data_IF_355256909391
#
_entry.id   IF_355256909391
#
_cell.length_a   1.000
_cell.length_b   1.000
_cell.length_c   1.000
_cell.angle_alpha   90.00
_cell.angle_beta   90.00
_cell.angle_gamma   90.00
#
_symmetry.space_group_name_H-M   'P 1'
#
loop_
_entity.id
_entity.type
_entity.pdbx_description
1 polymer ?
#
# COMPACT_ATOMS: atom_id res chain seq x y z
N UNK A 1 0.50 29.22 6.10
CA UNK A 1 0.94 28.63 5.04
C UNK A 1 1.61 27.61 5.38
N UNK A 2 2.62 27.50 6.63
CA UNK A 2 3.76 26.95 6.63
C UNK A 2 2.62 25.09 6.83
N UNK A 3 1.98 25.33 8.24
CA UNK A 3 1.32 23.90 8.59
C UNK A 3 0.27 23.22 7.34
N UNK A 4 -0.34 24.17 6.43
CA UNK A 4 -0.71 23.77 5.48
C UNK A 4 0.04 23.06 4.27
N UNK A 5 1.47 23.27 4.21
CA UNK A 5 2.01 22.62 3.21
C UNK A 5 3.12 21.47 4.48
N UNK A 6 3.40 21.70 5.68
CA UNK A 6 3.61 20.19 6.24
C UNK A 6 2.57 19.41 6.15
N UNK A 7 1.36 19.48 6.42
CA UNK A 7 0.17 18.50 6.57
C UNK A 7 0.02 17.87 4.95
N UNK A 8 0.55 18.42 3.71
CA UNK A 8 0.18 18.14 2.35
C UNK A 8 1.86 16.97 2.43
N UNK A 9 2.91 17.82 2.89
CA UNK A 9 4.47 16.82 2.66
C UNK A 9 3.81 15.40 3.47
N UNK A 10 3.40 15.50 4.53
CA UNK A 10 3.25 14.43 5.63
C UNK A 10 1.67 13.22 4.93
N UNK A 11 0.90 13.55 4.45
CA UNK A 11 0.34 12.97 3.29
C UNK A 11 0.75 12.09 2.12
N UNK A 12 1.67 13.00 1.30
CA UNK A 12 2.32 12.32 0.82
C UNK A 12 3.62 11.21 1.21
N UNK A 13 4.19 11.09 2.04
CA UNK A 13 4.99 10.67 2.94
C UNK A 13 4.41 8.99 3.13
N UNK A 14 3.63 9.26 3.79
CA UNK A 14 2.60 8.38 4.38
C UNK A 14 1.38 7.71 3.20
N UNK A 15 1.69 7.95 2.33
CA UNK A 15 0.92 7.59 0.56
C UNK A 15 -0.68 7.37 0.84
N UNK A 16 -1.23 8.87 1.66
CA UNK A 16 -2.61 8.47 2.18
C UNK A 16 -3.29 9.96 1.11
N UNK A 17 -4.23 10.02 0.29
CA UNK A 17 -4.90 10.67 -0.47
C UNK A 17 -5.48 12.01 0.70
N UNK A 18 -4.93 13.19 0.31
CA UNK A 18 -5.34 14.08 1.14
C UNK A 18 -6.92 14.73 1.43
N UNK A 19 -7.59 14.28 2.22
CA UNK A 19 -8.89 15.50 2.11
C UNK A 19 -9.04 16.90 2.17
N UNK A 20 -9.10 17.67 1.29
CA UNK A 20 -9.05 19.17 0.96
C UNK A 20 -9.39 19.67 2.01
N UNK A 21 -10.68 19.51 2.94
CA UNK A 21 -11.50 20.19 4.02
C UNK A 21 -10.22 19.91 5.58
N UNK A 22 -10.13 18.76 5.75
CA UNK A 22 -9.18 18.83 6.95
C UNK A 22 -7.74 19.29 6.32
N UNK A 23 -7.37 19.27 5.70
CA UNK A 23 -6.00 20.24 5.29
C UNK A 23 -5.93 21.83 5.09
N UNK A 24 -7.45 22.37 4.71
CA UNK A 24 -7.97 24.06 5.22
C UNK A 24 -7.89 23.64 6.92
N UNK A 25 -8.61 23.05 7.06
CA UNK A 25 -8.82 23.70 8.82
C UNK A 25 -7.53 23.55 9.55
N UNK A 26 -6.66 22.53 8.79
CA UNK A 26 -4.98 22.79 9.76
C UNK A 26 -4.12 23.92 9.22
N UNK A 27 -4.85 24.52 8.17
CA UNK A 27 -3.81 25.69 7.39
C UNK A 27 -4.48 26.51 8.16
N UNK A 28 -5.99 27.30 8.68
CA UNK A 28 -6.31 28.28 8.70
C UNK A 28 -6.09 28.20 10.29
N UNK A 29 -6.76 27.24 10.72
CA UNK A 29 -6.49 26.64 12.79
C UNK A 29 -5.06 26.99 12.91
N UNK A 30 -4.10 25.84 12.50
CA UNK A 30 -2.57 26.51 12.68
C UNK A 30 -2.04 27.85 12.40
N UNK A 31 -2.53 28.67 11.55
CA UNK A 31 -2.44 30.05 11.47
C UNK A 31 -2.90 31.38 12.49
N UNK A 32 -4.14 30.59 12.32
CA UNK A 32 -4.60 31.51 13.46
C UNK A 32 -4.28 31.07 15.36
N UNK A 33 -3.10 30.02 15.64
CA UNK A 33 -2.89 29.81 16.82
C UNK A 33 -1.48 30.25 17.20
N UNK A 34 -0.80 30.43 15.61
CA UNK A 34 0.29 31.15 15.30
C UNK A 34 0.16 33.02 15.76
N UNK A 35 -0.49 33.23 15.01
CA UNK A 35 -0.88 34.98 15.11
C UNK A 35 -1.49 34.65 16.64
N UNK A 36 -2.06 34.16 17.16
CA UNK A 36 -2.32 34.81 18.76
C UNK A 36 -1.07 34.32 19.51
N UNK A 37 -0.46 33.64 18.91
CA UNK A 37 0.54 33.18 20.17
C UNK A 37 1.63 34.36 19.72
N UNK A 38 1.18 35.41 18.93
CA UNK A 38 2.50 36.56 18.84
C UNK A 38 1.81 37.61 19.77
N UNK A 39 0.53 37.56 20.07
CA UNK A 39 0.17 38.99 20.52
C UNK A 39 0.64 39.05 22.46
N UNK A 40 1.32 39.82 22.65
CA UNK A 40 1.99 40.01 24.08
C UNK A 40 0.86 39.57 25.00
N UNK A 41 -0.20 39.94 25.37
CA UNK A 41 -1.21 39.08 26.25
C UNK A 41 -1.48 37.30 26.17
N UNK A 42 -0.64 36.69 24.83
CA UNK A 42 -0.58 35.59 24.43
C UNK A 42 0.34 34.62 24.89
N UNK A 43 1.16 35.22 25.55
CA UNK A 43 2.71 35.18 24.98
C UNK A 43 2.85 33.62 25.57
N UNK A 44 2.17 33.11 26.81
CA UNK A 44 1.95 31.61 27.23
C UNK A 44 1.72 30.78 26.26
N UNK A 45 1.00 31.13 25.21
CA UNK A 45 0.85 29.78 24.05
C UNK A 45 1.86 29.72 23.39
N UNK A 46 3.07 30.48 23.51
CA UNK A 46 4.35 30.27 23.37
C UNK A 46 5.57 29.00 23.40
N UNK A 47 5.02 28.75 25.23
CA UNK A 47 6.01 27.82 25.90
C UNK A 47 5.68 26.42 25.35
N UNK A 48 6.44 25.57 25.42
CA UNK A 48 6.69 24.17 25.12
C UNK A 48 5.16 23.50 25.10
N UNK A 49 5.14 23.22 26.49
CA UNK A 49 3.69 22.92 26.53
C UNK A 49 2.64 22.66 25.93
N UNK A 50 2.28 24.31 25.59
CA UNK A 50 1.33 24.76 24.50
C UNK A 50 1.52 24.50 23.28
N UNK A 51 2.48 24.84 22.52
CA UNK A 51 3.19 24.33 21.52
C UNK A 51 2.86 22.68 21.00
N UNK A 52 3.06 21.56 21.97
CA UNK A 52 2.65 20.29 22.16
C UNK A 52 1.37 19.89 21.76
N UNK A 53 0.53 20.88 22.54
CA UNK A 53 -1.00 20.48 22.72
C UNK A 53 -1.49 21.06 21.34
N UNK A 54 -1.22 22.12 20.90
CA UNK A 54 -1.42 22.43 19.84
C UNK A 54 -1.24 21.28 18.43
N UNK A 55 -0.41 21.26 18.26
CA UNK A 55 0.50 20.36 17.32
C UNK A 55 -0.78 18.70 17.35
N UNK A 56 -0.96 18.42 18.76
CA UNK A 56 -1.43 17.26 18.70
C UNK A 56 -2.70 17.40 18.80
N UNK A 57 -3.18 18.38 18.27
CA UNK A 57 -4.85 18.89 17.97
C UNK A 57 -4.72 18.88 16.50
N UNK A 58 -4.04 19.63 16.21
CA UNK A 58 -3.64 19.66 14.61
C UNK A 58 -3.71 18.27 13.97
N UNK A 59 -2.77 17.62 14.78
CA UNK A 59 -2.85 16.00 13.88
C UNK A 59 -3.78 15.25 14.28
N UNK A 60 -4.73 15.63 14.80
CA UNK A 60 -5.51 14.83 15.15
C UNK A 60 -7.48 15.61 14.24
N UNK A 61 -7.09 17.00 14.02
CA UNK A 61 -7.70 17.54 13.16
C UNK A 61 -7.58 16.64 11.91
N UNK A 62 -5.88 17.22 11.50
CA UNK A 62 -5.59 16.77 10.38
C UNK A 62 -6.57 15.43 9.56
N UNK A 63 -5.27 14.24 10.19
CA UNK A 63 -5.72 12.98 9.96
C UNK A 63 -6.67 11.55 10.46
N UNK A 64 -7.60 12.53 11.93
CA UNK A 64 -8.05 11.25 12.54
C UNK A 64 -7.83 10.69 13.70
N UNK A 65 -8.52 9.34 14.40
CA UNK A 65 -8.38 8.98 14.96
C UNK A 65 -8.50 7.94 14.12
N UNK A 66 -8.66 7.05 12.93
CA UNK A 66 -8.85 5.68 12.34
C UNK A 66 -7.16 5.24 12.36
N UNK A 67 -6.91 4.13 12.49
CA UNK A 67 -5.65 3.40 12.52
C UNK A 67 -4.83 3.23 11.18
N UNK A 68 -5.51 3.45 9.93
CA UNK A 68 -4.53 3.36 9.01
C UNK A 68 -4.07 5.01 8.90
N UNK A 69 -4.60 6.05 9.58
CA UNK A 69 -3.90 7.60 9.25
C UNK A 69 -3.15 7.67 10.32
N UNK A 70 -3.02 7.29 11.28
CA UNK A 70 -1.26 7.01 12.62
C UNK A 70 -0.37 7.76 11.82
N UNK A 71 -0.57 7.22 10.70
CA UNK A 71 1.14 7.37 10.22
C UNK A 71 1.77 8.55 9.55
N UNK A 72 0.15 9.06 9.06
CA UNK A 72 0.59 10.61 8.65
C UNK A 72 0.34 11.43 9.78
N UNK A 73 -0.21 11.12 10.63
CA UNK A 73 -0.63 12.02 11.90
C UNK A 73 1.43 12.21 12.79
N UNK A 74 1.81 10.93 13.16
CA UNK A 74 3.17 10.80 13.21
C UNK A 74 4.46 11.63 12.41
N UNK A 75 4.26 11.43 10.73
CA UNK A 75 4.56 12.47 10.13
C UNK A 75 5.01 14.03 10.49
N UNK A 76 3.42 14.24 9.94
CA UNK A 76 3.11 15.65 10.55
C UNK A 76 4.08 16.20 11.41
N UNK A 77 3.85 15.29 13.31
CA UNK A 77 4.27 15.74 14.25
C UNK A 77 5.33 16.34 14.00
N UNK A 78 6.51 14.97 13.50
CA UNK A 78 8.11 15.04 13.32
C UNK A 78 8.19 16.00 12.33
N UNK A 79 7.47 16.29 11.43
CA UNK A 79 7.80 17.67 10.65
C UNK A 79 7.94 18.84 11.30
N UNK A 80 6.93 19.13 12.21
CA UNK A 80 6.46 20.16 12.38
C UNK A 80 7.67 20.55 14.51
N UNK A 81 7.66 19.28 14.40
CA UNK A 81 8.74 19.56 15.21
C UNK A 81 10.40 19.65 14.75
N UNK A 82 10.49 18.97 13.34
CA UNK A 82 11.75 19.78 12.86
C UNK A 82 11.77 20.90 12.52
N UNK A 83 10.59 21.57 11.71
CA UNK A 83 10.89 23.14 12.00
C UNK A 83 10.66 24.06 13.22
N UNK A 84 10.71 23.31 14.30
CA UNK A 84 10.24 24.53 15.66
C UNK A 84 11.65 23.86 15.99
N UNK A 85 12.34 23.07 15.64
CA UNK A 85 13.98 23.14 16.21
C UNK A 85 14.98 23.62 15.12
N UNK A 86 14.41 24.39 14.07
CA UNK A 86 15.38 25.03 13.27
C UNK A 86 15.69 26.32 13.68
N UNK A 87 15.33 26.90 14.43
CA UNK A 87 15.04 27.92 15.54
C UNK A 87 16.30 27.86 16.07
N UNK A 88 16.36 26.84 16.63
CA UNK A 88 17.77 26.74 17.65
C UNK A 88 19.07 26.57 17.01
N UNK A 89 19.85 27.19 16.92
CA UNK A 89 21.46 27.24 16.77
C UNK A 89 22.48 26.39 16.79
N UNK A 90 21.88 24.75 17.21
CA UNK A 90 22.27 23.70 17.57
C UNK A 90 21.98 22.93 16.48
N UNK A 91 23.20 22.38 15.56
CA UNK A 91 23.08 21.42 14.34
C UNK A 91 22.40 20.16 14.84
N UNK A 92 23.44 19.31 15.83
CA UNK A 92 22.73 18.15 16.16
C UNK A 92 22.00 17.63 16.46
N UNK A 93 20.51 18.89 17.28
CA UNK A 93 19.48 17.51 17.36
C UNK A 93 19.00 17.38 16.29
N UNK A 94 18.95 18.31 15.09
CA UNK A 94 18.30 18.46 13.61
C UNK A 94 18.91 17.55 12.82
N UNK A 95 20.02 16.87 13.30
CA UNK A 95 19.91 15.45 12.20
C UNK A 95 19.86 14.16 12.98
N UNK A 96 20.13 14.22 14.28
CA UNK A 96 19.55 13.77 15.07
C UNK A 96 18.28 12.92 14.49
N UNK A 97 17.32 14.39 15.00
CA UNK A 97 16.13 14.26 14.56
C UNK A 97 15.30 13.50 12.78
N UNK A 98 16.09 13.87 11.79
CA UNK A 98 15.82 13.43 10.76
C UNK A 98 16.59 12.25 10.61
N UNK A 99 17.40 11.96 10.99
CA UNK A 99 18.04 9.89 10.57
C UNK A 99 17.13 9.48 11.37
N UNK A 100 16.18 9.97 12.70
CA UNK A 100 15.49 9.62 13.76
C UNK A 100 14.18 9.00 12.27
N UNK A 101 13.62 10.06 11.70
CA UNK A 101 12.34 10.28 10.53
C UNK A 101 12.76 8.95 9.49
N UNK A 102 14.45 9.12 9.07
CA UNK A 102 14.33 8.56 7.85
C UNK A 102 14.46 6.84 8.20
N UNK A 103 15.14 6.55 9.93
CA UNK A 103 14.85 5.27 10.02
C UNK A 103 13.28 4.54 10.44
N UNK A 104 12.63 5.78 11.08
CA UNK A 104 11.24 5.60 10.96
C UNK A 104 10.59 5.01 9.45
N UNK A 105 10.59 5.97 8.65
CA UNK A 105 10.06 5.63 7.59
C UNK A 105 10.76 4.56 6.81
N UNK A 106 12.03 3.95 7.21
CA UNK A 106 12.44 2.94 6.22
C UNK A 106 11.73 1.35 7.44
N UNK A 107 11.84 1.55 8.54
CA UNK A 107 11.13 0.58 9.07
C UNK A 107 9.41 0.41 8.62
N UNK A 108 8.61 1.25 8.78
CA UNK A 108 7.55 1.19 8.21
C UNK A 108 7.13 0.45 6.84
N UNK A 109 8.01 1.63 5.94
CA UNK A 109 8.17 0.90 4.01
C UNK A 109 8.01 -0.81 4.59
N UNK A 110 9.18 -1.49 5.16
CA UNK A 110 9.47 -2.84 5.39
C UNK A 110 8.06 -3.25 5.83
N UNK A 111 7.52 -2.81 6.61
CA UNK A 111 6.03 -3.51 6.81
C UNK A 111 4.98 -3.33 6.22
N UNK A 112 5.19 -2.76 5.10
CA UNK A 112 4.53 -2.94 4.12
C UNK A 112 4.11 -3.89 3.16
N UNK A 113 5.07 -4.72 3.12
CA UNK A 113 4.62 -5.93 2.15
C UNK A 113 3.74 -6.99 3.22
N UNK A 114 2.74 -6.65 3.29
CA UNK A 114 1.77 -7.51 3.67
C UNK A 114 1.23 -8.80 3.25
N UNK A 115 1.90 -9.74 3.53
CA UNK A 115 1.82 -11.42 2.94
C UNK A 115 0.39 -11.66 3.65
N UNK A 116 -0.11 -11.99 2.56
CA UNK A 116 -1.59 -12.52 3.05
C UNK A 116 -1.54 -13.70 2.71
N UNK A 117 -2.62 -14.65 3.48
CA UNK A 117 -2.94 -15.72 3.48
C UNK A 117 -4.00 -16.33 2.33
N UNK A 118 -3.86 -17.03 0.97
CA UNK A 118 -4.69 -17.35 0.09
C UNK A 118 -4.92 -18.74 0.14
N UNK A 119 -6.17 -19.05 0.03
CA UNK A 119 -6.97 -20.67 -0.05
C UNK A 119 -7.61 -20.60 -1.56
N UNK A 120 -7.28 -21.12 -1.94
CA UNK A 120 -8.11 -21.06 -3.99
C UNK A 120 -8.41 -22.81 -3.56
N UNK A 121 -9.66 -22.96 -3.94
CA UNK A 121 -10.45 -23.78 -4.45
C UNK A 121 -10.89 -24.11 -5.90
N UNK A 122 -10.61 -25.33 -6.52
CA UNK A 122 -11.01 -25.53 -7.96
C UNK A 122 -11.68 -27.25 -8.04
N UNK A 123 -12.91 -27.26 -8.24
CA UNK A 123 -13.12 -28.27 -8.43
C UNK A 123 -12.98 -29.42 -6.62
N UNK A 124 -12.59 -30.54 -6.99
CA UNK A 124 -11.96 -31.25 -5.85
C UNK A 124 -10.40 -30.77 -5.32
N UNK A 125 -9.70 -30.04 -5.90
CA UNK A 125 -8.42 -29.40 -5.29
C UNK A 125 -8.69 -28.31 -4.45
N UNK A 126 -7.43 -28.20 -3.99
CA UNK A 126 -7.20 -27.15 -2.35
C UNK A 126 -6.35 -26.89 -2.44
N UNK A 127 -5.79 -25.66 -2.63
CA UNK A 127 -4.40 -25.19 -2.40
C UNK A 127 -4.15 -23.96 -1.48
N UNK A 128 -3.75 -23.62 -0.32
CA UNK A 128 -2.93 -22.65 0.20
C UNK A 128 -1.46 -22.05 -0.06
N UNK A 129 -1.52 -20.99 -0.46
CA UNK A 129 -0.28 -20.13 -1.00
C UNK A 129 -0.35 -19.10 -0.01
N UNK A 130 0.87 -18.44 0.01
CA UNK A 130 1.45 -17.06 0.43
C UNK A 130 1.14 -16.19 -0.60
N UNK A 131 0.55 -14.97 -0.23
CA UNK A 131 0.29 -14.27 -1.47
C UNK A 131 1.15 -12.66 -1.12
N UNK A 132 1.54 -11.90 -1.53
CA UNK A 132 2.00 -10.53 -1.54
C UNK A 132 1.08 -9.67 -2.00
N UNK A 133 0.84 -9.04 -1.04
CA UNK A 133 -0.41 -7.75 -1.57
C UNK A 133 0.32 -7.12 -2.41
N UNK A 134 0.54 -6.79 -3.71
CA UNK A 134 1.19 -6.17 -4.96
C UNK A 134 0.16 -4.73 -4.92
N UNK A 135 0.39 -3.14 -4.66
CA UNK A 135 -0.58 -2.49 -5.01
C UNK A 135 -0.38 -1.92 -6.45
N UNK A 136 1.03 -2.26 -7.01
CA UNK A 136 1.24 -1.92 -8.56
C UNK A 136 0.54 -3.36 -9.67
N UNK A 137 -0.31 -4.17 -8.90
CA UNK A 137 -1.20 -5.17 -9.71
C UNK A 137 -2.67 -4.49 -10.27
N UNK A 138 -2.40 -3.96 -10.96
CA UNK A 138 -3.92 -3.78 -12.08
C UNK A 138 -4.46 -4.17 -12.64
N UNK A 139 -3.92 -5.77 -13.12
CA UNK A 139 -4.48 -6.66 -13.97
C UNK A 139 -6.34 -6.76 -13.72
N UNK A 140 -6.48 -7.10 -14.75
CA UNK A 140 -8.38 -6.87 -14.98
C UNK A 140 -8.50 -8.08 -16.19
N UNK A 141 -9.36 -9.02 -15.19
CA UNK A 141 -9.90 -10.45 -16.58
C UNK A 141 -11.05 -9.38 -17.84
N UNK A 142 -10.70 -9.33 -18.63
CA UNK A 142 -11.15 -8.40 -20.11
C UNK A 142 -12.50 -8.99 -20.04
N UNK A 143 -12.95 -10.23 -19.42
CA UNK A 143 -14.42 -11.00 -19.86
C UNK A 143 -15.23 -10.32 -18.60
N UNK A 144 -14.84 -10.64 -17.55
CA UNK A 144 -15.80 -10.61 -16.72
C UNK A 144 -15.51 -9.07 -15.92
N UNK A 145 -14.41 -7.68 -16.39
CA UNK A 145 -13.80 -6.97 -15.57
C UNK A 145 -13.13 -7.24 -13.58
N UNK A 146 -13.32 -8.07 -14.24
CA UNK A 146 -12.95 -8.64 -12.51
C UNK A 146 -11.25 -8.38 -12.18
N UNK A 147 -11.03 -8.15 -10.57
CA UNK A 147 -9.19 -8.48 -10.65
C UNK A 147 -8.51 -9.25 -10.62
N UNK A 148 -7.08 -9.71 -11.20
CA UNK A 148 -6.73 -10.60 -11.23
C UNK A 148 -5.56 -10.83 -10.24
N UNK A 149 -5.51 -11.83 -9.30
CA UNK A 149 -4.58 -12.53 -8.83
C UNK A 149 -3.56 -13.38 -9.33
N UNK A 150 -1.93 -13.18 -9.84
CA UNK A 150 -1.43 -13.53 -10.02
C UNK A 150 -0.41 -15.10 -9.21
N UNK A 151 -0.45 -16.12 -10.05
CA UNK A 151 0.11 -17.17 -9.17
C UNK A 151 1.06 -17.86 -10.17
N UNK A 152 2.20 -18.59 -9.26
CA UNK A 152 2.95 -19.05 -10.01
C UNK A 152 2.94 -20.69 -10.64
N UNK A 153 3.91 -21.20 -11.18
CA UNK A 153 3.75 -22.52 -11.80
C UNK A 153 3.61 -23.67 -11.16
N UNK A 154 4.75 -23.44 -9.91
CA UNK A 154 4.07 -24.54 -8.66
C UNK A 154 2.43 -24.83 -8.60
N UNK A 155 1.95 -23.42 -8.22
CA UNK A 155 0.57 -23.40 -7.98
C UNK A 155 -0.64 -24.34 -9.38
N UNK A 156 0.09 -23.49 -10.51
CA UNK A 156 -0.61 -24.26 -11.57
C UNK A 156 -0.57 -25.83 -12.00
N UNK A 157 0.95 -26.13 -11.71
CA UNK A 157 0.73 -27.65 -11.49
C UNK A 157 0.09 -28.22 -10.48
N UNK A 158 -0.38 -27.90 -9.37
CA UNK A 158 -0.77 -28.20 -8.16
C UNK A 158 -2.45 -28.16 -8.67
N UNK A 159 -2.84 -27.38 -9.28
CA UNK A 159 -4.39 -26.90 -9.05
C UNK A 159 -4.71 -27.70 -10.55
N UNK A 160 -4.13 -27.31 -12.22
CA UNK A 160 -4.92 -27.89 -13.21
C UNK A 160 -3.77 -28.95 -13.76
N UNK A 161 -2.41 -29.63 -13.16
CA UNK A 161 -1.70 -30.17 -13.63
C UNK A 161 -1.13 -29.61 -14.96
N UNK A 162 -0.79 -28.91 -15.06
CA UNK A 162 -0.27 -27.30 -16.63
C UNK A 162 1.21 -27.27 -15.43
N UNK A 163 2.25 -27.81 -16.22
CA UNK A 163 3.42 -26.94 -16.15
C UNK A 163 3.98 -25.99 -17.15
N UNK A 164 5.06 -25.32 -16.33
CA UNK A 164 5.75 -24.00 -16.41
C UNK A 164 5.95 -24.05 -18.30
N UNK A 165 6.33 -25.40 -19.04
CA UNK A 165 6.25 -25.16 -20.58
C UNK A 165 4.67 -24.80 -20.89
N UNK A 166 4.06 -25.27 -20.42
CA UNK A 166 2.54 -25.22 -21.09
C UNK A 166 2.01 -23.89 -20.97
N UNK A 167 2.45 -23.47 -19.43
CA UNK A 167 1.91 -21.98 -19.34
C UNK A 167 2.76 -21.16 -20.41
N UNK A 168 4.43 -21.22 -21.07
CA UNK A 168 5.00 -20.71 -21.59
C UNK A 168 3.97 -20.34 -22.85
N UNK A 169 3.15 -21.38 -23.64
CA UNK A 169 2.83 -21.24 -24.51
C UNK A 169 1.40 -21.61 -24.24
N UNK A 170 0.43 -19.83 -23.80
CA UNK A 170 -0.83 -19.69 -23.44
C UNK A 170 -1.73 -20.22 -24.47
N UNK A 171 -1.53 -20.07 -25.98
CA UNK A 171 -2.53 -20.15 -26.57
C UNK A 171 -2.96 -21.87 -27.18
N UNK A 172 -1.42 -21.92 -27.09
CA UNK A 172 -1.55 -23.55 -27.40
C UNK A 172 -2.35 -24.57 -26.58
N UNK A 173 -1.73 -24.24 -25.56
CA UNK A 173 -2.38 -24.72 -23.68
C UNK A 173 -3.89 -24.23 -23.97
N UNK A 174 -4.55 -23.63 -23.64
CA UNK A 174 -6.28 -23.07 -23.84
C UNK A 174 -6.28 -23.79 -25.19
N UNK A 175 -6.15 -24.55 -26.11
CA UNK A 175 -6.49 -24.80 -27.01
C UNK A 175 -6.71 -26.63 -26.91
N UNK A 176 -5.26 -26.90 -26.22
CA UNK A 176 -5.19 -28.47 -25.79
C UNK A 176 -5.68 -29.13 -24.51
N UNK A 177 -5.56 -28.12 -23.55
CA UNK A 177 -5.87 -28.46 -22.34
C UNK A 177 -7.35 -29.25 -22.11
N UNK A 178 -8.13 -28.84 -23.02
CA UNK A 178 -9.60 -28.55 -22.24
C UNK A 178 -10.51 -28.70 -21.01
N UNK A 179 -9.82 -27.73 -20.18
CA UNK A 179 -9.82 -26.90 -19.19
C UNK A 179 -10.91 -26.10 -19.14
N UNK A 180 -12.38 -26.09 -18.55
CA UNK A 180 -13.20 -25.57 -18.43
C UNK A 180 -13.32 -24.09 -17.67
N UNK A 181 -13.70 -22.76 -18.60
CA UNK A 181 -13.62 -21.62 -17.83
C UNK A 181 -12.19 -20.99 -18.35
N UNK A 182 -11.12 -22.00 -18.94
CA UNK A 182 -9.68 -21.32 -19.27
C UNK A 182 -9.51 -20.46 -20.29
N UNK A 183 -8.99 -18.73 -19.73
CA UNK A 183 -8.93 -17.93 -20.72
C UNK A 183 -7.91 -17.09 -20.77
N UNK A 184 -7.61 -16.50 -21.52
CA UNK A 184 -6.26 -15.51 -21.76
C UNK A 184 -6.80 -14.18 -21.04
N UNK A 185 -5.66 -13.89 -20.23
CA UNK A 185 -5.59 -12.14 -19.55
C UNK A 185 -4.35 -11.46 -20.23
N UNK A 186 -4.27 -10.72 -20.60
CA UNK A 186 -3.37 -9.51 -21.49
C UNK A 186 -2.83 -8.98 -20.05
N UNK A 187 -0.96 -8.77 -20.44
CA UNK A 187 -0.66 -8.05 -19.20
C UNK A 187 0.49 -7.13 -20.18
N UNK A 188 1.19 -6.35 -19.28
CA UNK A 188 1.82 -5.62 -19.91
C UNK A 188 3.38 -5.53 -18.78
N UNK A 189 4.22 -5.66 -18.69
CA UNK A 189 5.33 -5.43 -18.05
C UNK A 189 6.71 -4.83 -18.57
N UNK A 190 7.74 -4.86 -18.01
CA UNK A 190 9.03 -4.02 -18.13
C UNK A 190 9.92 -4.78 -18.83
N UNK A 191 9.90 -4.76 -20.21
CA UNK A 191 10.32 -5.72 -21.64
C UNK A 191 9.66 -6.73 -21.94
N UNK A 192 8.07 -6.70 -21.68
CA UNK A 192 7.50 -7.31 -22.75
C UNK A 192 6.01 -6.54 -22.14
N UNK A 193 5.93 -6.21 -23.90
CA UNK A 193 5.00 -4.98 -24.62
C UNK A 193 3.79 -5.26 -24.21
N UNK A 194 3.05 -6.86 -25.05
CA UNK A 194 2.31 -7.61 -24.72
C UNK A 194 2.83 -9.18 -24.47
N UNK A 195 2.27 -9.36 -23.38
CA UNK A 195 2.15 -10.71 -22.82
C UNK A 195 0.69 -11.29 -22.70
N UNK A 196 0.79 -12.78 -22.34
CA UNK A 196 -0.93 -13.42 -22.10
C UNK A 196 -0.25 -14.14 -21.35
N UNK A 197 -1.11 -14.13 -20.20
CA UNK A 197 -1.09 -15.38 -19.36
C UNK A 197 -2.53 -16.24 -19.18
N UNK A 198 -2.69 -17.66 -19.39
CA UNK A 198 -4.02 -18.14 -18.45
C UNK A 198 -4.24 -17.64 -17.56
N UNK A 199 -5.66 -17.52 -17.48
CA UNK A 199 -6.44 -17.18 -16.59
C UNK A 199 -7.48 -18.26 -16.17
N UNK A 200 -7.98 -18.57 -14.72
CA UNK A 200 -9.06 -19.18 -14.56
C UNK A 200 -9.82 -18.58 -13.50
N UNK A 201 -10.85 -18.41 -13.24
CA UNK A 201 -12.16 -18.26 -12.49
C UNK A 201 -11.98 -19.55 -11.35
N UNK A 202 -11.66 -19.37 -10.07
CA UNK A 202 -11.90 -20.70 -9.21
C UNK A 202 -13.70 -20.98 -8.72
N UNK A 203 -13.92 -21.65 -8.23
CA UNK A 203 -14.40 -21.76 -7.33
C UNK A 203 -14.83 -21.20 -5.86
N UNK A 204 -13.51 -20.94 -5.08
CA UNK A 204 -13.68 -20.01 -4.20
C UNK A 204 -12.49 -19.81 -4.03
N UNK A 205 -11.98 -18.44 -3.62
CA UNK A 205 -10.14 -17.89 -3.23
C UNK A 205 -10.88 -16.96 -1.86
N UNK A 206 -10.02 -17.58 -1.00
CA UNK A 206 -10.48 -16.65 0.44
C UNK A 206 -8.70 -15.83 0.74
N UNK A 207 -8.99 -14.79 0.83
CA UNK A 207 -7.50 -13.96 0.99
C UNK A 207 -7.69 -13.17 2.87
N UNK A 208 -7.06 -14.17 3.37
CA UNK A 208 -7.12 -14.08 5.04
C UNK A 208 -8.61 -14.55 5.34
N UNK A 209 -8.48 -15.47 4.68
CA UNK A 209 -9.84 -15.94 5.57
C UNK A 209 -11.72 -15.59 4.96
N UNK A 210 -11.37 -14.38 4.55
CA UNK A 210 -12.20 -13.38 3.36
C UNK A 210 -12.45 -14.12 2.44
N UNK A 211 -13.69 -14.34 1.59
CA UNK A 211 -14.11 -14.69 0.31
C UNK A 211 -13.84 -13.45 -0.63
N UNK A 212 -12.93 -13.77 -1.71
CA UNK A 212 -12.80 -12.40 -2.26
C UNK A 212 -12.91 -13.09 -3.83
N UNK A 213 -13.94 -12.23 -5.00
CA UNK A 213 -14.05 -12.17 -6.15
C UNK A 213 -12.70 -12.26 -6.85
N UNK A 214 -11.88 -13.43 -7.69
CA UNK A 214 -10.96 -12.82 -8.06
C UNK A 214 -10.77 -13.59 -9.79
N UNK A 215 -10.08 -13.69 -10.46
CA UNK A 215 -9.35 -14.14 -11.68
C UNK A 215 -8.38 -14.63 -11.27
N UNK A 216 -7.62 -16.19 -11.23
CA UNK A 216 -6.01 -16.80 -11.16
C UNK A 216 -5.61 -16.44 -12.14
N UNK A 217 -4.70 -15.45 -12.51
CA UNK A 217 -4.02 -16.34 -13.37
C UNK A 217 -2.32 -16.77 -13.42
N UNK A 218 -1.92 -17.22 -13.94
CA UNK A 218 -0.93 -18.47 -13.93
C UNK A 218 0.27 -17.94 -14.75
N UNK A 219 1.67 -17.76 -13.68
CA UNK A 219 2.47 -17.36 -14.52
C UNK A 219 3.51 -18.17 -15.01
N UNK A 220 4.12 -18.22 -16.22
CA UNK A 220 5.13 -19.37 -17.01
C UNK A 220 6.38 -19.75 -15.98
N UNK A 221 6.45 -19.26 -14.72
CA UNK A 221 7.97 -19.08 -13.41
C UNK A 221 7.08 -19.37 -11.94
N UNK A 222 8.08 -19.80 -11.00
CA UNK A 222 7.61 -19.52 -9.34
C UNK A 222 7.84 -18.26 -9.21
N UNK A 223 6.75 -17.81 -8.65
CA UNK A 223 7.03 -15.98 -8.01
C UNK A 223 8.51 -16.51 -6.74
N UNK A 224 8.58 -14.94 -6.86
CA UNK A 224 9.05 -14.93 -5.44
C UNK A 224 10.57 -15.30 -5.36
N UNK A 225 11.67 -15.88 -6.43
CA UNK A 225 12.85 -16.36 -5.81
C UNK A 225 13.63 -15.24 -5.07
N UNK A 226 13.23 -15.94 -3.94
CA UNK A 226 14.18 -15.84 -2.96
C UNK A 226 13.31 -15.10 -1.99
N UNK A 227 11.90 -15.21 -1.81
CA UNK A 227 10.95 -14.62 -1.12
C UNK A 227 9.55 -15.44 -0.86
N UNK A 228 9.45 -15.34 0.47
CA UNK A 228 8.13 -16.73 0.84
C UNK A 228 7.03 -16.85 0.13
N UNK A 229 6.82 -16.15 -1.20
CA UNK A 229 5.22 -15.78 -1.19
C UNK A 229 5.00 -16.39 -2.84
N UNK A 230 4.18 -17.30 -3.11
CA UNK A 230 4.06 -17.79 -4.42
C UNK A 230 2.63 -16.94 -5.29
N UNK A 231 2.22 -16.07 -4.78
CA UNK A 231 1.04 -15.38 -5.22
C UNK A 231 0.85 -14.03 -5.03
N UNK A 232 0.62 -13.24 -6.07
CA UNK A 232 0.70 -11.36 -6.38
C UNK A 232 -1.24 -11.06 -6.50
N UNK A 233 -1.87 -10.30 -5.19
CA UNK A 233 -2.55 -10.05 -4.95
C UNK A 233 -2.55 -8.62 -5.08
N UNK A 234 -3.59 -7.64 -5.91
CA UNK A 234 -4.01 -6.08 -5.81
C UNK A 234 -4.19 -5.48 -4.36
N UNK A 235 -3.30 -4.47 -4.44
CA UNK A 235 -3.74 -4.04 -3.05
C UNK A 235 -4.84 -3.24 -3.14
N UNK A 236 -5.84 -3.52 -3.81
CA UNK A 236 -7.24 -2.59 -3.69
C UNK A 236 -8.69 -3.95 -3.34
N UNK A 237 -7.74 -4.62 -2.25
CA UNK A 237 -8.84 -5.53 -1.43
C UNK A 237 -8.57 -5.14 -0.01
#
# INVERSE_FOLDING_TARGET
MVNLLLAMGAYRLSGQTPSWKRLGLVGVLGGVYTAVAMVDRFYFLGDFQWRLMSLLILAFIGFGTQQKNLPGAAVYILLRLCMDAVDDHRLWPKLLFGALVMLLCKMWNQSREKDAEVSITWGKKHVRVKALLDTGNSLTDPVSGKSVMVVGSDVAENLLSLDAQALSRPLETMVNARIPGLRLIPYTAVGIPRGMLLGLQADQVLVNGKQEDLVIAFAPHTLGQGRQYQALVGGSL
#
